data_IF_182643943681
#
_entry.id   IF_182643943681
#
_cell.length_a   1.000
_cell.length_b   1.000
_cell.length_c   1.000
_cell.angle_alpha   90.00
_cell.angle_beta   90.00
_cell.angle_gamma   90.00
#
_symmetry.space_group_name_H-M   'P 1'
#
loop_
_entity.id
_entity.type
_entity.pdbx_description
1 polymer ?
#
# COMPACT_ATOMS: atom_id res chain seq x y z
N UNK A 1 7.83 20.49 6.91
CA UNK A 1 9.11 21.09 6.15
C UNK A 1 9.25 19.57 5.82
N UNK A 2 8.77 19.53 4.08
CA UNK A 2 9.04 17.96 3.42
C UNK A 2 10.32 18.03 3.39
N UNK A 3 10.94 16.83 3.47
CA UNK A 3 12.78 16.62 3.17
C UNK A 3 12.47 15.59 2.06
N UNK A 4 13.06 15.85 0.69
CA UNK A 4 13.14 14.81 -0.48
C UNK A 4 14.29 13.97 0.07
N UNK A 5 13.73 12.72 -0.35
CA UNK A 5 14.61 11.22 0.22
C UNK A 5 15.21 10.69 -1.11
N UNK A 6 16.56 10.43 -0.87
CA UNK A 6 17.09 9.37 -2.04
C UNK A 6 16.16 8.37 -1.91
N UNK A 7 16.31 8.19 -3.88
CA UNK A 7 15.23 6.23 -4.33
C UNK A 7 15.59 5.27 -3.36
N UNK A 8 15.68 4.65 -2.98
CA UNK A 8 16.01 3.35 -2.50
C UNK A 8 14.61 2.98 -1.69
N UNK A 9 14.41 1.27 -1.97
CA UNK A 9 13.67 0.57 -1.16
C UNK A 9 12.97 -0.44 -2.22
N UNK A 10 12.87 -1.52 -1.71
CA UNK A 10 11.98 -3.16 -1.75
C UNK A 10 11.00 -2.41 -3.05
N UNK A 11 10.95 -2.99 -4.58
CA UNK A 11 9.94 -2.57 -5.66
C UNK A 11 8.74 -2.11 -5.36
N UNK A 12 7.99 -3.57 -4.70
CA UNK A 12 6.85 -3.78 -4.12
C UNK A 12 5.80 -2.89 -3.25
N UNK A 13 6.59 -2.22 -1.92
CA UNK A 13 5.77 -1.47 -1.32
C UNK A 13 6.48 0.34 -1.56
N UNK A 14 7.43 0.22 -3.09
CA UNK A 14 7.73 1.89 -3.19
C UNK A 14 5.89 2.70 -3.85
N UNK A 15 6.20 3.59 -3.49
CA UNK A 15 4.83 4.25 -3.89
C UNK A 15 4.84 4.72 -5.28
N UNK A 16 3.99 5.08 -5.69
CA UNK A 16 3.75 5.75 -7.45
C UNK A 16 4.63 6.57 -7.99
N UNK A 17 4.93 8.02 -6.63
CA UNK A 17 5.90 8.57 -7.05
C UNK A 17 7.37 8.63 -6.79
N UNK A 18 7.81 7.59 -5.65
CA UNK A 18 9.14 6.74 -5.52
C UNK A 18 9.67 6.48 -7.27
N UNK A 19 8.76 5.06 -7.74
CA UNK A 19 9.00 4.00 -8.50
C UNK A 19 8.78 5.40 -9.74
N UNK A 20 8.87 6.54 -10.25
CA UNK A 20 8.36 7.45 -11.04
C UNK A 20 9.74 8.45 -10.88
N UNK A 21 10.22 8.09 -10.04
CA UNK A 21 11.67 9.49 -9.88
C UNK A 21 11.26 10.66 -9.16
N UNK A 22 9.79 10.98 -9.05
CA UNK A 22 9.23 12.05 -8.46
C UNK A 22 9.28 12.73 -7.26
N UNK A 23 9.56 13.75 -6.97
CA UNK A 23 9.57 14.19 -5.33
C UNK A 23 8.76 13.36 -4.94
N UNK A 24 9.01 13.32 -3.47
CA UNK A 24 8.35 12.12 -2.39
C UNK A 24 8.87 12.13 -0.86
N UNK A 25 7.73 12.21 -0.17
CA UNK A 25 7.98 12.75 0.89
C UNK A 25 7.63 11.64 2.01
N UNK A 26 7.16 11.96 3.46
CA UNK A 26 7.05 11.20 4.33
C UNK A 26 5.05 10.33 3.83
N UNK A 27 4.90 10.52 3.17
CA UNK A 27 3.40 10.14 2.14
C UNK A 27 4.02 8.93 1.62
N UNK A 28 5.11 8.97 1.35
CA UNK A 28 5.63 7.41 0.53
C UNK A 28 6.00 6.22 1.38
N UNK A 29 6.05 6.75 2.61
CA UNK A 29 6.29 5.82 4.08
C UNK A 29 4.94 5.23 4.24
N UNK A 30 3.72 6.20 4.23
CA UNK A 30 2.03 5.96 4.46
C UNK A 30 1.76 5.14 3.54
N UNK A 31 1.96 5.11 2.30
CA UNK A 31 1.73 3.95 0.78
C UNK A 31 2.29 2.93 1.63
N UNK A 32 3.79 2.69 1.57
CA UNK A 32 4.11 1.48 2.04
C UNK A 32 3.23 0.19 3.24
N UNK A 33 3.60 1.34 4.53
CA UNK A 33 2.69 1.03 5.46
C UNK A 33 0.91 0.24 4.62
N UNK A 34 0.35 1.18 4.11
CA UNK A 34 -0.33 0.09 3.15
C UNK A 34 -0.81 -0.67 2.49
N UNK A 35 0.33 -0.93 2.04
CA UNK A 35 0.61 -2.31 1.24
C UNK A 35 1.19 -3.47 2.67
N UNK A 36 1.89 -3.37 3.75
CA UNK A 36 2.27 -4.15 4.67
C UNK A 36 1.06 -4.62 5.39
N UNK A 37 -0.40 -3.60 5.59
CA UNK A 37 -1.46 -3.76 5.83
C UNK A 37 -2.26 -4.67 5.38
N UNK A 38 -2.07 -4.63 4.00
CA UNK A 38 -2.96 -5.06 2.90
C UNK A 38 -2.57 -6.59 3.05
N UNK A 39 -0.74 -6.96 3.32
CA UNK A 39 -0.20 -8.19 3.35
C UNK A 39 -0.70 -8.88 4.81
N UNK A 40 -0.54 -8.06 5.80
CA UNK A 40 -1.10 -8.66 7.47
C UNK A 40 -2.33 -9.02 7.38
N UNK A 41 -3.42 -8.48 6.55
CA UNK A 41 -4.85 -8.80 6.41
C UNK A 41 -5.11 -10.08 5.42
N UNK A 42 -4.40 -9.92 3.96
CA UNK A 42 -4.69 -10.96 3.10
C UNK A 42 -4.03 -12.24 3.20
N UNK A 43 -2.90 -11.99 4.15
CA UNK A 43 -1.96 -12.95 4.43
C UNK A 43 -1.24 -13.46 3.17
N UNK A 44 -0.89 -12.49 2.56
CA UNK A 44 -0.65 -12.50 0.57
C UNK A 44 0.65 -12.15 1.00
N UNK A 45 1.42 -12.23 -0.08
CA UNK A 45 2.67 -11.73 -0.53
C UNK A 45 2.07 -10.36 -0.96
N UNK A 46 3.27 -9.43 -0.92
CA UNK A 46 3.04 -7.66 -1.34
C UNK A 46 3.18 -7.42 -3.25
N UNK A 47 3.68 -8.85 -3.87
CA UNK A 47 3.58 -9.40 -5.27
C UNK A 47 1.87 -8.65 -6.04
N UNK A 48 2.36 -7.64 -6.85
CA UNK A 48 1.84 -6.58 -7.50
C UNK A 48 0.53 -7.77 -8.43
N UNK A 49 0.93 -9.08 -8.68
CA UNK A 49 -0.09 -9.92 -9.60
C UNK A 49 -0.87 -10.66 -8.43
N UNK A 50 -0.30 -10.74 -7.20
CA UNK A 50 -1.23 -11.19 -6.18
C UNK A 50 -2.19 -10.07 -5.60
N UNK A 51 -1.34 -9.29 -4.72
CA UNK A 51 -2.66 -7.58 -4.67
C UNK A 51 -2.38 -7.08 -5.54
N UNK A 52 -3.61 -6.57 -6.14
CA UNK A 52 -3.38 -5.46 -6.98
C UNK A 52 -3.38 -4.09 -6.02
N UNK A 53 -2.72 -3.28 -6.96
CA UNK A 53 -2.64 -1.53 -6.72
C UNK A 53 -3.28 -0.33 -6.93
N UNK A 54 -4.08 -1.00 -8.25
CA UNK A 54 -5.21 -0.32 -8.93
C UNK A 54 -6.88 -0.54 -9.42
N UNK A 55 -6.52 -2.04 -8.23
CA UNK A 55 -8.15 -2.18 -8.35
C UNK A 55 -8.45 -2.36 -6.63
N UNK A 56 -9.01 -1.44 -6.26
CA UNK A 56 -9.84 -1.39 -4.89
C UNK A 56 -10.55 -2.93 -4.49
N UNK A 57 -11.44 -3.29 -5.26
CA UNK A 57 -12.70 -4.40 -5.48
C UNK A 57 -11.66 -5.98 -5.28
N UNK A 58 -10.49 -5.76 -5.70
CA UNK A 58 -10.13 -6.85 -5.74
C UNK A 58 -9.42 -6.77 -4.11
N UNK A 59 -8.94 -5.98 -3.87
CA UNK A 59 -7.56 -6.04 -2.85
C UNK A 59 -8.79 -6.08 -1.47
N UNK A 60 -9.82 -5.41 -1.66
CA UNK A 60 -11.10 -5.36 -0.50
C UNK A 60 -11.59 -6.73 -0.46
N UNK A 61 -11.48 -7.66 -1.43
CA UNK A 61 -12.57 -8.72 -1.30
C UNK A 61 -11.44 -9.47 -0.65
N UNK A 62 -10.23 -9.96 -1.34
CA UNK A 62 -9.05 -10.87 -0.41
C UNK A 62 -9.22 -10.31 0.57
N UNK A 63 -8.75 -9.29 1.24
CA UNK A 63 -8.72 -8.62 2.66
C UNK A 63 -9.87 -8.94 3.22
N UNK A 64 -11.09 -8.80 3.09
CA UNK A 64 -12.20 -9.29 3.18
C UNK A 64 -12.63 -10.89 4.21
N UNK A 65 -12.01 -11.33 2.92
CA UNK A 65 -11.86 -13.28 2.92
C UNK A 65 -11.24 -14.10 4.53
N UNK A 66 -10.03 -12.74 5.03
CA UNK A 66 -9.62 -13.18 6.36
C UNK A 66 -10.43 -12.43 7.17
N UNK A 67 -11.33 -11.83 7.28
CA UNK A 67 -12.51 -11.95 8.46
C UNK A 67 -11.36 -10.50 9.44
N UNK A 68 -11.25 -9.15 8.88
CA UNK A 68 -10.15 -8.50 9.78
C UNK A 68 -11.15 -7.90 10.31
N UNK A 69 -10.43 -7.18 11.20
CA UNK A 69 -11.56 -5.96 12.38
C UNK A 69 -11.76 -5.19 11.59
N UNK A 70 -12.98 -4.61 11.70
CA UNK A 70 -13.43 -3.48 10.33
C UNK A 70 -13.15 -2.46 10.57
N UNK A 71 -12.20 -1.93 11.15
CA UNK A 71 -11.02 -0.39 11.44
C UNK A 71 -9.93 -1.29 10.53
N UNK A 72 -9.69 -1.95 10.23
CA UNK A 72 -8.40 -2.35 9.46
C UNK A 72 -8.80 -2.62 7.87
N UNK A 73 -9.56 -2.98 7.88
CA UNK A 73 -10.28 -2.87 6.08
C UNK A 73 -10.04 -0.92 5.92
N UNK A 74 -11.14 -0.18 6.74
CA UNK A 74 -10.92 0.68 6.67
C UNK A 74 -9.35 1.83 6.76
N UNK A 75 -8.48 1.32 7.06
CA UNK A 75 -7.51 1.88 7.34
C UNK A 75 -6.61 1.34 5.70
N UNK A 76 -6.73 -0.09 5.34
CA UNK A 76 -6.09 -0.03 4.28
C UNK A 76 -6.68 0.25 2.99
N UNK A 77 -8.12 0.27 2.69
CA UNK A 77 -9.12 1.45 2.15
C UNK A 77 -8.34 2.83 1.93
N UNK A 78 -7.59 3.43 2.87
CA UNK A 78 -7.60 4.60 3.37
C UNK A 78 -6.03 5.15 3.32
N UNK A 79 -5.23 3.96 2.97
CA UNK A 79 -4.02 3.99 2.75
C UNK A 79 -3.33 4.22 1.31
N UNK A 80 -4.12 3.11 0.58
CA UNK A 80 -3.71 2.64 -1.19
C UNK A 80 -4.41 3.32 -1.52
N UNK A 81 -5.80 4.08 -1.48
CA UNK A 81 -6.56 4.89 -2.38
C UNK A 81 -7.29 6.07 -2.42
N UNK A 82 -6.33 6.62 -1.04
CA UNK A 82 -6.20 8.46 -1.15
C UNK A 82 -4.94 8.56 -1.69
N UNK A 83 -4.09 8.20 -2.07
CA UNK A 83 -2.76 8.43 -2.86
C UNK A 83 -2.88 8.28 -4.12
#
# INVERSE_FOLDING_TARGET
MSIQLSTVGSPYWMSPECLKGQWYDQRSDVFSFGIDVCELIGRVPADPDVLSRSDYLAVAELCASADPPPAFLQLAKRILFIY
#
